data_IF_460426809963
#
_entry.id   IF_460426809963
#
_cell.length_a   1.000
_cell.length_b   1.000
_cell.length_c   1.000
_cell.angle_alpha   90.00
_cell.angle_beta   90.00
_cell.angle_gamma   90.00
#
_symmetry.space_group_name_H-M   'P 1'
#
loop_
_entity.id
_entity.type
_entity.pdbx_description
1 polymer ?
#
# COMPACT_ATOMS: atom_id res chain seq x y z
N UNK A 1 57.66 -16.21 59.75
CA UNK A 1 57.57 -15.25 60.66
C UNK A 1 58.32 -14.08 60.37
N UNK A 2 58.14 -13.39 59.77
CA UNK A 2 57.54 -11.99 60.97
C UNK A 2 55.84 -11.25 60.11
N UNK A 3 55.21 -10.88 60.69
CA UNK A 3 54.16 -10.11 60.40
C UNK A 3 54.43 -8.99 60.50
N UNK A 4 54.24 -8.24 60.72
CA UNK A 4 52.31 -7.19 60.29
C UNK A 4 52.45 -5.73 60.03
N UNK A 5 51.46 -5.12 59.11
CA UNK A 5 51.09 -3.75 59.59
C UNK A 5 49.97 -3.69 58.98
N UNK A 6 49.14 -3.49 59.81
CA UNK A 6 47.18 -3.19 59.64
C UNK A 6 47.41 -1.22 59.19
N UNK A 7 46.50 -0.72 58.05
CA UNK A 7 46.50 0.34 58.28
C UNK A 7 45.18 0.56 58.16
N UNK A 8 44.64 1.50 58.38
CA UNK A 8 42.91 1.61 58.53
C UNK A 8 42.12 2.24 57.13
N UNK A 9 40.65 1.56 57.38
CA UNK A 9 40.02 1.71 55.88
C UNK A 9 39.54 3.15 55.57
N UNK A 10 38.95 3.11 54.43
CA UNK A 10 38.37 4.34 54.08
C UNK A 10 37.20 4.44 53.32
N UNK A 11 36.34 4.97 54.33
CA UNK A 11 35.32 5.27 54.35
C UNK A 11 34.15 6.12 53.00
N UNK A 12 35.54 6.53 52.27
CA UNK A 12 35.13 7.55 50.81
C UNK A 12 34.69 6.71 49.46
N UNK A 13 35.58 5.11 49.39
CA UNK A 13 35.30 4.54 48.44
C UNK A 13 33.56 3.71 48.33
N UNK A 14 33.36 3.04 49.53
CA UNK A 14 32.38 2.72 49.46
C UNK A 14 30.92 3.59 49.51
N UNK A 15 31.00 5.03 49.97
CA UNK A 15 29.88 6.34 49.52
C UNK A 15 30.00 6.48 48.02
N UNK A 16 31.03 6.16 47.35
CA UNK A 16 31.25 6.52 45.77
C UNK A 16 30.11 5.60 44.84
N UNK A 17 30.91 4.16 45.30
CA UNK A 17 29.84 3.27 44.61
C UNK A 17 28.77 2.65 45.20
N UNK A 18 28.28 3.39 46.42
CA UNK A 18 26.75 3.72 46.75
C UNK A 18 25.84 4.89 46.11
N UNK A 19 26.24 5.44 45.97
CA UNK A 19 26.09 6.65 44.89
C UNK A 19 25.83 7.11 43.85
N UNK A 20 26.78 5.74 42.53
CA UNK A 20 26.86 5.35 41.25
C UNK A 20 25.91 4.08 41.16
N UNK A 21 25.33 3.29 42.44
CA UNK A 21 24.87 2.33 41.94
C UNK A 21 23.09 2.96 42.30
N UNK A 22 22.51 4.02 43.09
CA UNK A 22 21.46 4.97 43.15
C UNK A 22 21.29 5.87 41.49
N UNK A 23 21.89 6.16 41.24
CA UNK A 23 21.78 6.80 40.06
C UNK A 23 21.78 6.40 38.63
N UNK A 24 22.11 4.47 38.81
CA UNK A 24 21.88 3.48 37.98
C UNK A 24 20.34 2.51 37.95
N UNK A 25 20.12 2.94 39.19
CA UNK A 25 18.32 2.66 39.56
C UNK A 25 17.41 3.49 38.90
N UNK A 26 17.71 4.95 39.39
CA UNK A 26 17.18 5.75 38.72
C UNK A 26 16.67 6.28 37.47
N UNK A 27 18.13 5.46 36.88
CA UNK A 27 17.90 5.41 35.26
C UNK A 27 17.31 4.77 34.70
N UNK A 28 16.96 3.58 35.63
CA UNK A 28 16.31 2.09 34.88
C UNK A 28 14.84 2.28 34.88
N UNK A 29 14.37 2.86 36.21
CA UNK A 29 13.03 3.62 36.54
C UNK A 29 12.06 4.22 35.77
N UNK A 30 12.99 5.59 35.14
CA UNK A 30 12.78 6.65 34.12
C UNK A 30 12.65 6.52 32.95
N UNK A 31 12.35 5.07 32.26
CA UNK A 31 12.82 4.56 30.95
C UNK A 31 11.32 3.44 30.79
N UNK A 32 10.68 3.37 32.30
CA UNK A 32 9.06 2.15 32.24
C UNK A 32 8.50 3.25 31.96
N UNK A 33 8.11 4.17 31.91
CA UNK A 33 7.13 5.54 31.36
C UNK A 33 6.92 6.12 30.04
N UNK A 34 7.49 5.94 29.37
CA UNK A 34 7.81 6.29 28.21
C UNK A 34 6.69 5.06 27.01
N UNK A 35 5.47 5.06 27.20
CA UNK A 35 4.44 4.89 26.13
C UNK A 35 4.55 3.08 25.73
N UNK A 36 4.09 2.40 26.59
CA UNK A 36 3.30 1.32 25.89
C UNK A 36 1.76 1.83 25.22
N UNK A 37 2.10 2.70 24.71
CA UNK A 37 0.86 2.57 23.45
C UNK A 37 0.28 1.06 22.67
N UNK A 38 -0.54 0.73 23.82
CA UNK A 38 -0.80 -0.39 23.22
C UNK A 38 -1.62 0.02 21.86
N UNK A 39 -0.84 -0.92 20.47
CA UNK A 39 -1.86 -0.69 19.90
C UNK A 39 -3.35 -1.56 19.92
N UNK A 40 -4.04 -0.28 20.32
CA UNK A 40 -5.67 -0.70 20.28
C UNK A 40 -5.87 -0.96 19.16
N UNK A 41 -6.03 -1.81 18.34
CA UNK A 41 -6.27 -2.09 17.07
C UNK A 41 -7.78 -1.98 17.18
N UNK A 42 -8.19 -0.64 16.15
CA UNK A 42 -9.64 -0.52 15.87
C UNK A 42 -10.29 -1.50 15.70
N UNK A 43 -11.53 -1.69 16.16
CA UNK A 43 -12.37 -3.00 15.79
C UNK A 43 -12.66 -2.49 14.35
N UNK A 44 -12.46 -3.83 13.29
CA UNK A 44 -12.52 -3.33 12.13
C UNK A 44 -13.57 -2.30 11.63
N UNK A 45 -12.89 -1.32 10.93
CA UNK A 45 -13.62 -0.06 10.58
C UNK A 45 -14.60 -0.72 8.94
N UNK A 46 -14.95 -1.75 8.77
CA UNK A 46 -14.93 -2.59 7.36
C UNK A 46 -16.42 -3.03 7.73
N UNK A 47 -17.33 -2.52 8.77
CA UNK A 47 -18.57 -3.35 8.88
C UNK A 47 -19.50 -1.99 8.67
N UNK A 48 -19.90 -2.69 7.15
CA UNK A 48 -20.91 -1.85 6.24
C UNK A 48 -20.26 -0.71 5.33
N UNK A 49 -18.98 -0.50 5.11
CA UNK A 49 -18.40 1.23 4.29
C UNK A 49 -18.07 0.04 3.37
N UNK A 50 -17.65 -0.77 3.14
CA UNK A 50 -17.13 -1.42 1.98
C UNK A 50 -17.76 -1.92 0.92
N UNK A 51 -17.98 -0.43 -0.14
CA UNK A 51 -18.92 -0.43 -1.43
C UNK A 51 -17.69 -1.76 -2.21
N UNK A 52 -17.11 -1.67 -2.81
CA UNK A 52 -16.35 -1.93 -3.75
C UNK A 52 -15.73 -2.82 -3.50
N UNK A 53 -16.71 -4.57 -4.09
CA UNK A 53 -15.57 -5.74 -3.18
C UNK A 53 -15.33 -6.36 -4.66
N UNK A 54 -14.28 -5.88 -4.95
CA UNK A 54 -13.33 -6.58 -6.26
C UNK A 54 -12.81 -7.47 -5.70
N UNK A 55 -12.10 -8.48 -6.26
CA UNK A 55 -11.75 -9.79 -6.37
C UNK A 55 -11.41 -10.03 -7.60
N UNK A 56 -9.47 -10.15 -7.95
CA UNK A 56 -9.09 -10.29 -8.76
C UNK A 56 -8.42 -11.98 -8.88
N UNK A 57 -9.10 -12.49 -9.95
CA UNK A 57 -8.23 -14.57 -9.75
C UNK A 57 -6.73 -14.06 -10.75
N UNK A 58 -5.89 -14.67 -10.06
CA UNK A 58 -4.62 -14.94 -10.44
C UNK A 58 -4.19 -16.32 -10.47
N UNK A 59 -4.27 -16.78 -11.85
CA UNK A 59 -3.07 -17.94 -12.12
C UNK A 59 -2.35 -18.05 -13.60
N UNK A 60 -2.45 -19.05 -13.61
CA UNK A 60 -1.32 -19.52 -15.27
C UNK A 60 -1.43 -20.62 -15.50
N UNK A 61 -0.91 -20.72 -17.27
CA UNK A 61 -0.90 -22.07 -17.75
C UNK A 61 0.05 -22.56 -17.21
N UNK A 62 0.43 -24.41 -17.65
CA UNK A 62 1.25 -25.09 -17.18
C UNK A 62 2.55 -24.73 -17.81
N UNK A 63 3.66 -25.19 -17.14
CA UNK A 63 5.02 -24.97 -17.93
C UNK A 63 5.47 -23.48 -18.09
N UNK A 64 4.68 -22.56 -16.70
CA UNK A 64 5.50 -21.44 -16.40
C UNK A 64 7.12 -21.19 -15.69
N UNK A 65 7.66 -20.36 -16.34
CA UNK A 65 9.44 -19.97 -15.70
C UNK A 65 9.03 -19.89 -14.37
N UNK A 66 10.23 -20.06 -13.74
CA UNK A 66 10.68 -19.86 -12.39
C UNK A 66 10.47 -18.66 -11.82
N UNK A 67 10.83 -17.68 -12.76
CA UNK A 67 11.13 -15.99 -12.88
C UNK A 67 9.18 -15.82 -12.53
N UNK A 68 8.48 -16.15 -13.90
CA UNK A 68 6.89 -16.19 -13.52
C UNK A 68 6.08 -16.44 -12.24
N UNK A 69 6.53 -17.13 -11.35
CA UNK A 69 6.34 -17.67 -10.44
C UNK A 69 6.43 -16.94 -9.31
N UNK A 70 7.99 -16.53 -9.27
CA UNK A 70 7.95 -15.62 -8.09
C UNK A 70 7.36 -14.05 -8.29
N UNK A 71 6.84 -13.83 -9.41
CA UNK A 71 6.32 -12.30 -10.40
C UNK A 71 4.82 -12.34 -9.53
N UNK A 72 4.33 -13.96 -9.83
CA UNK A 72 2.75 -14.21 -9.72
C UNK A 72 2.90 -14.31 -7.82
N UNK A 73 3.94 -14.77 -7.30
CA UNK A 73 3.68 -14.02 -5.74
C UNK A 73 4.25 -12.97 -5.11
N UNK A 74 4.61 -11.96 -6.24
CA UNK A 74 4.59 -10.91 -5.48
C UNK A 74 3.29 -10.14 -5.17
N UNK A 75 2.71 -10.30 -6.83
CA UNK A 75 1.56 -9.74 -7.10
C UNK A 75 0.44 -9.95 -6.56
N UNK A 76 0.85 -11.48 -5.60
CA UNK A 76 -0.20 -11.63 -4.51
C UNK A 76 0.14 -11.26 -3.20
N UNK A 77 1.16 -10.81 -3.22
CA UNK A 77 1.30 -10.02 -1.60
C UNK A 77 1.41 -8.59 -2.04
N UNK A 78 1.45 -7.93 -3.25
CA UNK A 78 1.07 -6.87 -3.02
C UNK A 78 -0.84 -6.07 -3.46
N UNK A 79 -1.14 -7.27 -3.71
CA UNK A 79 -2.81 -6.64 -4.23
C UNK A 79 -3.53 -8.16 -2.81
N UNK A 80 -4.04 -7.53 -2.02
CA UNK A 80 -4.83 -8.29 -0.57
C UNK A 80 -6.13 -8.98 -1.05
N UNK A 81 -6.71 -8.58 -2.34
CA UNK A 81 -7.83 -8.41 -3.31
C UNK A 81 -7.60 -10.27 -4.09
N UNK A 82 -6.73 -10.59 -4.24
CA UNK A 82 -6.32 -11.20 -4.74
C UNK A 82 -6.27 -12.72 -4.45
N UNK A 83 -6.73 -13.69 -5.76
CA UNK A 83 -7.29 -14.84 -5.27
C UNK A 83 -6.06 -15.85 -5.86
N UNK A 84 -5.70 -16.51 -5.48
CA UNK A 84 -4.90 -17.78 -6.21
C UNK A 84 -5.71 -19.41 -7.12
N UNK A 85 -5.33 -19.79 -8.01
CA UNK A 85 -6.08 -20.75 -8.69
C UNK A 85 -5.11 -21.60 -8.96
N UNK A 86 -5.56 -23.03 -9.01
CA UNK A 86 -4.92 -24.10 -9.35
C UNK A 86 -3.81 -23.97 -11.23
N UNK A 87 -3.60 -24.47 -11.85
CA UNK A 87 -2.81 -24.31 -13.09
C UNK A 87 -3.43 -25.00 -14.15
N UNK A 88 -3.83 -24.15 -15.26
CA UNK A 88 -4.64 -24.36 -16.37
C UNK A 88 -3.94 -24.96 -17.24
N UNK A 89 -4.57 -26.17 -18.02
CA UNK A 89 -4.13 -26.79 -18.81
C UNK A 89 -3.55 -26.00 -20.05
N UNK A 90 -2.31 -26.35 -20.78
CA UNK A 90 -2.56 -25.59 -22.25
C UNK A 90 -3.07 -25.59 -22.99
N UNK A 91 -4.12 -27.01 -23.44
CA UNK A 91 -4.88 -27.33 -24.15
C UNK A 91 -6.60 -27.22 -23.75
N UNK A 92 -6.50 -26.32 -22.67
CA UNK A 92 -7.73 -25.50 -22.21
C UNK A 92 -8.30 -24.87 -23.10
N UNK A 93 -9.79 -24.31 -23.53
CA UNK A 93 -9.97 -23.08 -24.22
C UNK A 93 -10.30 -21.77 -22.90
N UNK A 94 -10.27 -20.86 -23.66
CA UNK A 94 -10.17 -19.52 -22.81
C UNK A 94 -11.66 -19.58 -22.29
N UNK A 95 -12.39 -19.70 -22.67
CA UNK A 95 -13.66 -19.87 -22.26
C UNK A 95 -14.09 -20.73 -20.68
N UNK A 96 -13.08 -21.46 -20.50
CA UNK A 96 -13.00 -22.07 -19.18
C UNK A 96 -12.64 -20.70 -18.12
N UNK A 97 -11.57 -20.28 -18.83
CA UNK A 97 -11.44 -19.16 -17.24
C UNK A 97 -13.35 -18.13 -16.85
N UNK A 98 -13.53 -17.82 -17.77
CA UNK A 98 -15.20 -17.67 -17.13
C UNK A 98 -15.88 -17.88 -16.41
N UNK A 99 -15.63 -19.45 -16.59
CA UNK A 99 -16.12 -20.50 -15.36
C UNK A 99 -15.52 -20.86 -14.30
N UNK A 100 -14.22 -20.22 -13.80
CA UNK A 100 -13.46 -20.54 -13.11
C UNK A 100 -13.80 -19.02 -11.96
N UNK A 101 -13.72 -17.60 -13.10
CA UNK A 101 -14.03 -16.79 -12.59
C UNK A 101 -15.81 -16.70 -11.69
N UNK A 102 -16.12 -17.25 -12.17
CA UNK A 102 -17.57 -17.53 -11.52
C UNK A 102 -17.59 -18.18 -10.46
N UNK A 103 -17.07 -19.13 -10.46
CA UNK A 103 -16.90 -20.33 -9.36
C UNK A 103 -15.88 -19.67 -8.24
N UNK A 104 -15.26 -19.10 -8.58
CA UNK A 104 -14.92 -18.12 -7.41
C UNK A 104 -15.12 -16.96 -6.94
N UNK A 105 -16.25 -16.57 -7.49
CA UNK A 105 -16.55 -15.13 -7.55
C UNK A 105 -15.63 -14.13 -7.95
N UNK A 106 -14.94 -14.06 -8.44
CA UNK A 106 -14.16 -12.71 -9.18
C UNK A 106 -14.57 -12.25 -10.49
N UNK A 107 -14.59 -10.80 -10.18
CA UNK A 107 -14.80 -10.09 -11.00
C UNK A 107 -13.87 -9.90 -12.19
N UNK A 108 -12.30 -10.00 -11.85
CA UNK A 108 -11.65 -9.58 -12.74
C UNK A 108 -10.41 -10.54 -12.40
N UNK A 109 -9.65 -10.74 -13.73
CA UNK A 109 -8.80 -11.58 -13.72
C UNK A 109 -7.60 -11.47 -14.61
N UNK A 110 -6.35 -12.14 -14.07
CA UNK A 110 -5.47 -12.32 -14.31
C UNK A 110 -4.48 -13.34 -14.68
N UNK A 111 -4.55 -13.53 -16.17
CA UNK A 111 -3.89 -14.82 -16.77
C UNK A 111 -2.63 -15.02 -17.35
N UNK A 112 -2.14 -16.08 -16.80
CA UNK A 112 -0.70 -16.06 -17.27
C UNK A 112 -0.13 -17.32 -18.23
N UNK A 113 -0.34 -17.01 -19.85
CA UNK A 113 0.06 -17.83 -20.60
C UNK A 113 1.31 -17.99 -20.94
N UNK A 114 1.97 -18.29 -20.68
CA UNK A 114 3.46 -19.13 -20.97
C UNK A 114 3.88 -19.61 -22.50
N UNK A 115 4.71 -19.40 -23.23
CA UNK A 115 4.54 -19.78 -24.74
C UNK A 115 5.93 -20.42 -24.60
N UNK A 116 6.35 -21.59 -25.07
CA UNK A 116 7.41 -22.02 -25.33
C UNK A 116 8.58 -22.23 -24.02
N UNK A 117 8.37 -21.49 -22.81
CA UNK A 117 9.03 -21.59 -21.92
C UNK A 117 9.98 -20.33 -21.88
N UNK A 118 9.28 -19.14 -22.76
CA UNK A 118 10.35 -17.97 -22.84
C UNK A 118 9.83 -16.67 -23.22
N UNK A 119 8.40 -16.84 -23.76
CA UNK A 119 7.56 -15.65 -24.22
C UNK A 119 6.33 -16.25 -22.95
N UNK A 120 5.97 -14.57 -21.89
CA UNK A 120 5.22 -14.96 -21.20
C UNK A 120 4.07 -13.82 -21.72
N UNK A 121 2.69 -13.93 -22.21
CA UNK A 121 1.22 -13.12 -22.37
C UNK A 121 1.02 -13.01 -21.30
N UNK A 122 0.28 -11.90 -20.34
CA UNK A 122 -0.29 -11.34 -19.58
C UNK A 122 -1.58 -11.33 -20.12
N UNK A 123 -2.94 -12.11 -19.79
CA UNK A 123 -4.32 -12.12 -20.26
C UNK A 123 -4.32 -11.05 -18.69
N UNK A 124 -5.38 -9.73 -19.12
CA UNK A 124 -6.18 -9.26 -18.50
C UNK A 124 -7.74 -8.68 -18.61
N UNK A 125 -8.43 -9.31 -18.20
CA UNK A 125 -9.87 -9.67 -18.31
C UNK A 125 -10.76 -9.01 -17.33
N UNK A 126 -12.10 -8.34 -17.75
CA UNK A 126 -13.25 -7.99 -16.66
C UNK A 126 -14.16 -9.13 -16.63
N UNK A 127 -14.32 -10.12 -16.19
CA UNK A 127 -15.39 -11.33 -16.22
C UNK A 127 -17.12 -10.53 -15.88
N UNK A 128 -18.19 -11.24 -16.52
CA UNK A 128 -18.40 -12.28 -17.77
C UNK A 128 -18.31 -11.05 -18.85
N UNK A 129 -18.37 -9.93 -18.68
CA UNK A 129 -18.49 -8.82 -20.23
C UNK A 129 -17.70 -8.45 -21.05
N UNK A 130 -16.31 -8.38 -20.01
CA UNK A 130 -15.56 -8.01 -21.06
C UNK A 130 -15.12 -6.80 -20.63
N UNK A 131 -14.14 -5.45 -20.87
CA UNK A 131 -12.86 -6.06 -21.89
C UNK A 131 -11.93 -7.01 -21.67
N UNK A 132 -11.36 -7.49 -22.89
CA UNK A 132 -9.98 -8.35 -22.33
C UNK A 132 -8.74 -7.60 -23.11
N UNK A 133 -7.64 -7.87 -23.03
CA UNK A 133 -6.53 -7.40 -23.34
C UNK A 133 -4.97 -8.37 -22.88
N UNK A 134 -4.27 -8.63 -23.66
CA UNK A 134 -3.58 -9.29 -24.21
C UNK A 134 -2.18 -8.56 -24.35
N UNK A 135 -1.37 -8.96 -23.08
CA UNK A 135 0.24 -7.87 -22.99
C UNK A 135 1.26 -9.19 -23.16
N UNK A 136 2.22 -8.71 -24.25
CA UNK A 136 3.64 -9.65 -23.91
C UNK A 136 4.51 -8.59 -22.67
N UNK A 137 5.01 -9.68 -21.90
CA UNK A 137 5.35 -9.33 -20.72
C UNK A 137 6.77 -8.94 -20.69
N UNK A 138 7.71 -8.06 -21.02
CA UNK A 138 9.04 -8.21 -21.28
C UNK A 138 9.71 -8.08 -20.13
N UNK A 139 11.05 -7.96 -19.76
CA UNK A 139 12.11 -7.75 -18.89
C UNK A 139 11.54 -7.61 -17.42
N UNK A 140 10.90 -9.22 -17.22
CA UNK A 140 10.77 -9.21 -15.95
C UNK A 140 11.65 -10.06 -15.02
N UNK A 141 11.80 -8.42 -13.76
CA UNK A 141 12.30 -8.83 -12.52
C UNK A 141 11.46 -8.42 -11.32
N UNK A 142 12.14 -9.82 -10.55
CA UNK A 142 11.36 -10.16 -9.33
C UNK A 142 11.82 -9.48 -7.94
N UNK A 143 10.88 -9.23 -7.27
CA UNK A 143 11.87 -8.53 -6.08
C UNK A 143 12.44 -9.31 -5.42
N UNK A 144 13.01 -10.74 -5.39
CA UNK A 144 14.23 -10.90 -5.16
C UNK A 144 15.26 -10.62 -5.50
N UNK A 145 15.20 -10.71 -6.89
CA UNK A 145 16.35 -9.89 -7.77
C UNK A 145 16.72 -8.55 -7.35
N UNK A 146 15.74 -7.44 -7.47
CA UNK A 146 15.94 -6.46 -7.24
C UNK A 146 16.61 -5.73 -5.53
N UNK A 147 17.43 -5.72 -5.28
CA UNK A 147 18.18 -5.05 -3.68
C UNK A 147 17.67 -3.74 -3.30
N UNK A 148 16.67 -3.57 -3.83
CA UNK A 148 15.72 -2.63 -3.67
C UNK A 148 15.64 -2.62 -1.90
N UNK A 149 16.15 -1.55 -1.19
CA UNK A 149 16.06 -1.50 0.42
C UNK A 149 14.62 -0.31 0.92
N UNK A 150 13.43 -0.96 0.17
CA UNK A 150 12.12 -0.46 0.31
C UNK A 150 11.22 -1.48 0.71
N UNK A 151 11.08 -1.04 2.22
CA UNK A 151 10.07 -2.34 3.52
C UNK A 151 8.70 -1.69 2.52
N UNK A 152 8.05 -2.05 1.85
CA UNK A 152 6.52 -2.13 1.62
C UNK A 152 5.35 -2.65 2.46
N UNK A 153 4.52 -2.25 3.10
CA UNK A 153 3.29 -2.48 4.00
C UNK A 153 2.97 -3.56 3.06
N UNK A 154 2.58 -5.21 3.64
CA UNK A 154 1.93 -5.93 2.71
C UNK A 154 0.57 -5.57 2.82
N UNK A 155 -0.11 -5.74 1.63
CA UNK A 155 -1.34 -5.50 1.49
C UNK A 155 -1.71 -3.83 1.55
N UNK A 156 -0.50 -2.81 1.56
CA UNK A 156 -0.71 -1.36 1.53
C UNK A 156 -1.77 -1.02 0.09
N UNK A 157 -2.33 0.13 -0.23
CA UNK A 157 -2.75 0.93 -1.16
C UNK A 157 -1.92 1.37 -2.28
N UNK A 158 -1.56 1.03 -3.22
CA UNK A 158 -0.88 0.98 -4.12
C UNK A 158 -1.12 2.86 -4.79
N UNK A 159 -0.49 3.86 -4.68
CA UNK A 159 -0.58 4.67 -5.54
C UNK A 159 -0.43 4.40 -6.94
N UNK A 160 -1.49 4.85 -8.01
CA UNK A 160 -1.22 4.49 -9.68
C UNK A 160 -1.10 6.15 -10.16
N UNK A 161 0.43 6.15 -10.90
CA UNK A 161 0.45 7.17 -11.62
C UNK A 161 0.64 6.88 -13.11
N UNK A 162 -0.29 7.46 -13.73
CA UNK A 162 -0.47 7.06 -15.33
C UNK A 162 -0.03 8.20 -15.76
N UNK A 163 0.72 8.09 -16.81
CA UNK A 163 1.10 9.21 -18.33
C UNK A 163 0.28 10.02 -18.70
N UNK A 164 -0.09 10.88 -18.63
CA UNK A 164 -0.90 11.75 -19.94
C UNK A 164 -1.42 11.73 -21.08
N UNK A 165 0.02 10.69 -21.73
CA UNK A 165 -0.43 10.03 -22.96
C UNK A 165 -1.80 9.26 -23.27
N UNK A 166 -1.77 8.51 -21.80
CA UNK A 166 -3.21 7.45 -21.39
C UNK A 166 -4.16 7.97 -21.79
N UNK A 167 -4.27 9.61 -21.83
CA UNK A 167 -5.78 10.00 -21.92
C UNK A 167 -6.04 10.51 -23.27
N UNK A 168 -4.84 10.33 -24.52
CA UNK A 168 -4.94 11.07 -25.68
C UNK A 168 -5.74 10.08 -26.76
N UNK A 169 -5.24 8.63 -26.66
CA UNK A 169 -5.85 7.57 -27.60
C UNK A 169 -7.25 6.70 -26.46
N UNK A 170 -8.28 6.27 -27.36
CA UNK A 170 -9.06 5.70 -26.30
C UNK A 170 -9.15 4.57 -26.46
N UNK A 171 -8.16 3.52 -26.89
CA UNK A 171 -7.85 2.55 -26.50
C UNK A 171 -6.89 2.41 -25.31
N UNK A 172 -5.96 3.47 -24.97
CA UNK A 172 -5.26 3.33 -23.75
C UNK A 172 -6.06 3.94 -22.02
N UNK A 173 -7.31 4.71 -22.98
CA UNK A 173 -7.73 5.02 -21.99
C UNK A 173 -9.16 4.45 -20.84
N UNK A 174 -9.03 3.21 -21.97
CA UNK A 174 -9.76 1.80 -21.77
C UNK A 174 -8.49 1.29 -20.67
N UNK A 175 -7.19 1.03 -21.42
CA UNK A 175 -6.42 -0.04 -20.16
C UNK A 175 -6.29 1.02 -19.29
N UNK A 176 -5.75 2.34 -19.10
CA UNK A 176 -6.16 2.93 -17.58
C UNK A 176 -6.92 2.84 -16.70
N UNK A 177 -8.01 2.69 -17.33
CA UNK A 177 -9.14 1.96 -16.51
C UNK A 177 -9.40 0.57 -15.83
N UNK A 178 -8.88 -0.10 -17.06
CA UNK A 178 -8.70 -1.39 -16.33
C UNK A 178 -7.49 -1.94 -15.86
N UNK A 179 -6.78 -0.96 -15.75
CA UNK A 179 -5.50 -1.25 -14.80
C UNK A 179 -5.93 -0.69 -13.15
N UNK A 180 -6.52 0.33 -13.48
CA UNK A 180 -7.28 1.09 -12.15
C UNK A 180 -7.90 -0.25 -11.54
N UNK A 181 -8.85 0.06 -11.94
CA UNK A 181 -10.16 -1.44 -11.31
C UNK A 181 -9.07 -2.58 -10.83
N UNK A 182 -7.85 -2.95 -11.76
CA UNK A 182 -7.10 -4.10 -11.71
C UNK A 182 -5.95 -4.18 -10.30
N UNK A 183 -5.58 -3.19 -10.13
CA UNK A 183 -4.48 -2.64 -9.04
C UNK A 183 -5.00 -1.78 -7.71
N UNK A 184 -6.30 -1.20 -8.25
CA UNK A 184 -6.51 -0.70 -7.10
C UNK A 184 -6.96 -1.40 -5.93
N UNK A 185 -6.63 -1.30 -4.43
CA UNK A 185 -7.24 -1.61 -3.56
C UNK A 185 -8.56 -0.90 -2.87
N UNK A 186 -9.63 -1.82 -3.19
CA UNK A 186 -10.65 -0.88 -2.68
C UNK A 186 -10.67 -0.52 -0.91
N UNK A 187 -11.42 0.68 -0.84
CA UNK A 187 -11.53 1.43 0.20
C UNK A 187 -11.89 0.94 1.55
N UNK A 188 -11.85 0.49 2.49
CA UNK A 188 -11.82 -0.75 3.55
C UNK A 188 -11.44 -2.06 3.44
N UNK A 189 -10.81 -2.35 2.74
CA UNK A 189 -10.38 -3.52 2.18
C UNK A 189 -10.19 -4.52 3.77
N UNK A 190 -11.03 -5.51 4.41
CA UNK A 190 -10.39 -5.73 5.63
C UNK A 190 -8.66 -6.60 5.61
N UNK A 191 -8.12 -6.80 4.53
CA UNK A 191 -6.77 -6.87 4.87
C UNK A 191 -6.08 -5.73 4.83
N UNK A 192 -6.58 -4.77 3.88
CA UNK A 192 -5.31 -3.43 4.39
C UNK A 192 -5.61 -3.34 5.66
N UNK A 193 -4.34 -3.01 6.18
CA UNK A 193 -3.64 -2.40 7.66
C UNK A 193 -4.33 -1.26 7.90
N UNK A 194 -4.99 -0.63 8.84
CA UNK A 194 -5.67 0.33 8.65
C UNK A 194 -4.69 1.77 8.94
N UNK A 195 -3.41 1.54 9.02
CA UNK A 195 -2.69 2.54 9.10
C UNK A 195 -2.21 3.85 7.99
N UNK A 196 -2.76 3.47 7.05
CA UNK A 196 -2.38 4.63 5.69
C UNK A 196 -3.57 4.99 4.76
N UNK A 197 -5.00 4.80 5.22
CA UNK A 197 -6.18 5.50 4.40
C UNK A 197 -6.62 6.20 5.49
N UNK A 198 -6.00 7.84 5.05
CA UNK A 198 -6.73 8.74 6.17
C UNK A 198 -7.21 9.22 7.27
N UNK A 199 -6.14 9.78 8.23
CA UNK A 199 -6.30 10.69 8.99
C UNK A 199 -5.47 11.97 8.05
N UNK A 200 -6.50 12.28 7.36
CA UNK A 200 -6.15 13.89 6.91
C UNK A 200 -6.63 14.57 7.81
N UNK A 201 -6.14 15.09 8.82
CA UNK A 201 -6.93 16.42 9.62
C UNK A 201 -7.30 17.40 8.74
N UNK A 202 -8.56 17.17 8.56
CA UNK A 202 -9.11 18.67 8.26
C UNK A 202 -9.04 19.61 9.38
N UNK A 203 -7.36 20.37 8.39
CA UNK A 203 -6.91 21.41 9.05
C UNK A 203 -8.50 22.53 9.25
N UNK A 204 -8.45 22.66 9.86
CA UNK A 204 -9.39 24.06 9.78
C UNK A 204 -9.13 25.04 9.08
N UNK A 205 -9.36 25.96 8.08
CA UNK A 205 -8.99 26.65 7.11
C UNK A 205 -8.14 27.79 8.06
N UNK A 206 -7.51 28.67 8.12
CA UNK A 206 -6.26 29.55 8.53
C UNK A 206 -7.54 30.22 8.72
N UNK A 207 -7.69 31.30 10.26
CA UNK A 207 -8.65 32.17 10.36
C UNK A 207 -8.17 33.40 9.64
N UNK A 208 -8.92 33.98 8.39
CA UNK A 208 -8.34 35.00 7.29
C UNK A 208 -8.58 36.18 8.94
N UNK A 209 -7.73 36.88 8.92
CA UNK A 209 -7.59 38.11 9.45
C UNK A 209 -8.59 38.93 9.37
N UNK A 210 -9.48 39.60 9.86
CA UNK A 210 -10.49 40.90 9.44
C UNK A 210 -9.64 41.93 9.49
N UNK A 211 -9.16 42.68 8.68
CA UNK A 211 -8.42 43.93 8.75
C UNK A 211 -9.30 44.79 7.98
N UNK A 212 -9.73 45.82 8.77
CA UNK A 212 -9.68 46.86 7.84
C UNK A 212 -10.63 47.11 7.17
N UNK A 213 -12.25 47.85 7.67
CA UNK A 213 -13.17 48.76 7.40
C UNK A 213 -12.62 50.28 6.54
N UNK A 214 -12.66 50.27 5.72
CA UNK A 214 -12.59 51.22 4.59
C UNK A 214 -13.68 51.50 3.80
N UNK A 215 -14.84 52.64 4.50
CA UNK A 215 -15.90 53.01 3.43
C UNK A 215 -15.14 53.40 2.37
N UNK A 216 -16.20 53.98 0.69
CA UNK A 216 -16.97 53.75 0.48
C UNK A 216 -17.19 54.45 -1.05
N UNK A 217 -18.39 54.19 -1.96
CA UNK A 217 -18.59 53.53 -3.37
C UNK A 217 -18.40 54.52 -4.79
N UNK A 218 -18.05 53.35 -5.58
CA UNK A 218 -18.69 53.32 -6.74
C UNK A 218 -18.86 54.92 -7.81
N UNK A 219 -18.83 55.42 -9.03
CA UNK A 219 -19.31 54.79 -9.94
C UNK A 219 -18.10 55.71 -11.49
N UNK A 220 -17.90 55.31 -12.34
CA UNK A 220 -17.35 56.00 -13.67
C UNK A 220 -18.41 56.29 -14.23
N UNK A 221 -18.99 57.26 -14.58
CA UNK A 221 -20.64 57.99 -15.72
C UNK A 221 -19.89 58.15 -17.53
N UNK A 222 -20.00 57.10 -18.29
CA UNK A 222 -20.33 57.60 -19.90
C UNK A 222 -21.21 56.76 -20.42
N UNK A 223 -22.68 57.31 -20.71
CA UNK A 223 -23.12 57.21 -21.82
C UNK A 223 -24.50 58.04 -22.28
N UNK A 224 -24.15 58.92 -23.30
CA UNK A 224 -24.73 59.39 -24.83
C UNK A 224 -26.25 60.06 -24.21
N UNK A 225 -26.02 61.32 -24.44
CA UNK A 225 -27.83 61.61 -25.68
C UNK A 225 -28.94 62.31 -25.10
N UNK A 226 -29.03 63.30 -24.91
CA UNK A 226 -30.30 63.77 -26.38
C UNK A 226 -30.73 65.57 -25.66
N UNK A 227 -30.97 66.27 -27.18
CA UNK A 227 -31.04 68.17 -26.97
C UNK A 227 -30.31 68.62 -27.20
#
# INVERSE_FOLDING_TARGET
>A
MPTKRKRRGNSAAEKKAKQARLMLEEGLDAIDSTAQQEIVVPAPVSMGKWKNKERVLIFSSRGVNFRTRHLMNDLRTMMPHSKADTKMDRKDKLFVINEVCEIKNCNKCLYFEAKKKQDLYMWMSNSPHGPSVKFLVQNIHTLAELKMTGNCLKGSRPLLSFDPKFDKEPHLALLKELFTQTFATPHYHPKIGKRFAQRAPLLPPPPYSTGGSCDRPARPSCARSRC
#
